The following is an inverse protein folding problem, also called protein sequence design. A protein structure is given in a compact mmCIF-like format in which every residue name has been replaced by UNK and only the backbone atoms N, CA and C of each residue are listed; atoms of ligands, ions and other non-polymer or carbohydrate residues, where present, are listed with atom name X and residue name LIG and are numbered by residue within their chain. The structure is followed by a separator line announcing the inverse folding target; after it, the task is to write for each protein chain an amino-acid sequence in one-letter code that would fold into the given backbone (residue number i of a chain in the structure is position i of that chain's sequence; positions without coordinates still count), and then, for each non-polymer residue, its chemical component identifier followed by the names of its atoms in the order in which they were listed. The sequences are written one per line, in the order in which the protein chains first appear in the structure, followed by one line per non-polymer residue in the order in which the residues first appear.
data_IF_190962616939
#
_entry.id   IF_190962616939
#
_cell.length_a   1.000
_cell.length_b   1.000
_cell.length_c   1.000
_cell.angle_alpha   90.00
_cell.angle_beta   90.00
_cell.angle_gamma   90.00
#
_symmetry.space_group_name_H-M   'P 1'
#
loop_
_entity.id
_entity.type
_entity.pdbx_description
1 polymer ?
#
# COMPACT_ATOMS: atom_id res chain seq x y z
N UNK A 1 37.26 -36.74 -20.19
CA UNK A 1 37.16 -35.07 -20.86
C UNK A 1 35.77 -35.24 -21.63
N UNK A 2 35.24 -34.13 -21.33
CA UNK A 2 35.30 -32.76 -20.76
C UNK A 2 34.16 -32.97 -19.73
N UNK A 3 34.16 -32.37 -18.64
CA UNK A 3 33.29 -31.39 -17.93
C UNK A 3 32.59 -30.34 -18.37
N UNK A 4 31.11 -30.19 -18.79
CA UNK A 4 30.53 -29.53 -19.11
C UNK A 4 29.57 -28.84 -17.84
N UNK A 5 30.30 -28.66 -17.38
CA UNK A 5 30.17 -27.66 -16.01
C UNK A 5 29.43 -26.19 -16.75
N UNK A 6 28.29 -26.12 -16.93
CA UNK A 6 27.60 -24.85 -17.37
C UNK A 6 27.14 -24.22 -16.17
N UNK A 7 28.09 -23.06 -16.35
CA UNK A 7 28.37 -22.11 -15.34
C UNK A 7 27.14 -21.43 -16.11
N UNK A 8 26.21 -21.46 -14.52
CA UNK A 8 25.14 -20.82 -14.39
C UNK A 8 25.38 -18.99 -13.97
N UNK A 9 24.89 -17.52 -14.93
CA UNK A 9 25.43 -16.62 -14.55
C UNK A 9 24.93 -16.31 -13.16
N UNK A 10 26.60 -16.16 -12.27
CA UNK A 10 26.17 -15.80 -10.71
C UNK A 10 25.93 -13.92 -10.68
N UNK A 11 24.41 -14.10 -11.28
CA UNK A 11 23.90 -12.24 -11.22
C UNK A 11 23.37 -12.78 -9.91
N UNK A 12 23.12 -11.36 -9.53
CA UNK A 12 21.89 -10.97 -8.28
C UNK A 12 20.34 -11.19 -8.73
N UNK A 13 20.25 -11.01 -9.90
CA UNK A 13 19.28 -11.62 -10.71
C UNK A 13 18.73 -13.16 -10.52
N UNK A 14 19.57 -14.31 -10.86
CA UNK A 14 19.18 -15.22 -10.90
C UNK A 14 19.18 -16.01 -9.56
N UNK A 15 19.74 -15.40 -8.72
CA UNK A 15 19.08 -15.62 -7.26
C UNK A 15 17.97 -15.55 -6.92
N UNK A 16 16.99 -13.88 -7.47
CA UNK A 16 15.85 -13.87 -6.55
C UNK A 16 15.05 -14.45 -7.42
N UNK A 17 15.46 -14.58 -9.36
CA UNK A 17 14.16 -15.92 -9.57
C UNK A 17 13.85 -16.78 -9.71
N UNK A 18 14.49 -17.53 -9.42
CA UNK A 18 14.36 -19.13 -9.07
C UNK A 18 12.71 -19.20 -7.56
N UNK A 19 13.36 -18.25 -6.48
CA UNK A 19 12.21 -17.95 -5.49
C UNK A 19 10.79 -17.70 -5.49
N UNK A 20 11.18 -16.85 -6.96
CA UNK A 20 9.77 -16.09 -7.09
C UNK A 20 8.93 -16.83 -8.27
N UNK A 21 7.63 -17.87 -8.05
CA UNK A 21 6.76 -18.33 -8.59
C UNK A 21 6.09 -17.33 -8.83
N UNK A 22 6.02 -16.56 -10.08
CA UNK A 22 4.28 -15.94 -10.28
C UNK A 22 3.02 -16.81 -9.87
N UNK A 23 2.43 -16.63 -9.32
CA UNK A 23 1.21 -16.75 -9.41
C UNK A 23 0.66 -16.95 -10.71
N UNK A 24 -0.52 -17.83 -10.86
CA UNK A 24 -0.75 -17.86 -12.66
C UNK A 24 -0.89 -17.03 -13.11
N UNK A 25 -0.48 -16.65 -14.15
CA UNK A 25 -0.81 -15.39 -14.76
C UNK A 25 -2.04 -14.99 -15.31
N UNK A 26 -2.81 -15.73 -15.24
CA UNK A 26 -4.53 -15.92 -14.98
C UNK A 26 -5.38 -14.85 -13.60
N UNK A 27 -4.22 -15.96 -12.78
CA UNK A 27 -4.62 -15.16 -11.56
C UNK A 27 -4.39 -13.57 -11.08
N UNK A 28 -3.19 -12.86 -11.55
CA UNK A 28 -2.46 -11.94 -11.49
C UNK A 28 -3.40 -11.17 -12.16
N UNK A 29 -3.63 -11.66 -13.61
CA UNK A 29 -4.51 -10.55 -14.32
C UNK A 29 -6.02 -10.22 -13.26
N UNK A 30 -6.49 -10.96 -12.94
CA UNK A 30 -7.85 -11.39 -11.83
C UNK A 30 -7.44 -10.76 -11.26
N UNK A 31 -6.57 -10.49 -10.53
CA UNK A 31 -6.23 -9.85 -9.22
C UNK A 31 -6.00 -7.77 -9.50
N UNK A 32 -5.10 -7.98 -10.68
CA UNK A 32 -5.57 -6.56 -11.53
C UNK A 32 -6.81 -5.95 -11.65
N UNK A 33 -7.14 -6.49 -12.34
CA UNK A 33 -8.49 -6.14 -12.83
C UNK A 33 -9.25 -5.61 -12.01
N UNK A 34 -9.55 -6.50 -11.38
CA UNK A 34 -10.49 -6.33 -9.68
C UNK A 34 -9.91 -4.98 -8.74
N UNK A 35 -8.33 -4.83 -8.68
CA UNK A 35 -7.75 -3.69 -8.10
C UNK A 35 -8.13 -2.56 -8.80
N UNK A 36 -7.83 -1.97 -10.14
CA UNK A 36 -8.05 -1.25 -11.31
C UNK A 36 -9.49 -0.77 -11.23
N UNK A 37 -10.42 -1.99 -10.82
CA UNK A 37 -11.88 -1.56 -11.18
C UNK A 37 -12.55 -0.73 -9.66
N UNK A 38 -11.58 -1.25 -8.41
CA UNK A 38 -11.94 -0.38 -7.49
C UNK A 38 -11.16 0.95 -7.25
N UNK A 39 -10.48 1.07 -7.99
CA UNK A 39 -9.57 2.73 -7.99
C UNK A 39 -10.33 3.82 -8.40
N UNK A 40 -10.57 4.67 -7.71
CA UNK A 40 -10.96 6.06 -7.55
C UNK A 40 -12.83 6.23 -7.04
N UNK A 41 -13.07 5.25 -7.19
CA UNK A 41 -14.77 4.83 -7.06
C UNK A 41 -14.88 4.69 -5.78
N UNK A 42 -14.16 4.66 -4.65
CA UNK A 42 -14.63 4.70 -3.17
C UNK A 42 -14.95 6.18 -3.15
N UNK A 43 -16.21 5.69 -1.86
CA UNK A 43 -17.06 7.35 -1.36
C UNK A 43 -15.60 8.09 -0.81
N UNK A 44 -15.88 9.29 -0.63
CA UNK A 44 -14.90 10.41 0.06
C UNK A 44 -15.85 11.10 1.39
N UNK A 45 -15.86 10.47 2.31
CA UNK A 45 -16.62 10.72 3.79
C UNK A 45 -15.67 12.11 3.97
N UNK A 46 -16.49 12.62 4.75
CA UNK A 46 -15.84 13.62 5.64
C UNK A 46 -14.40 13.59 6.74
N UNK A 47 -13.23 13.59 6.07
CA UNK A 47 -12.52 12.91 7.49
C UNK A 47 -12.52 13.87 8.91
N UNK A 48 -12.41 12.92 10.07
CA UNK A 48 -12.18 14.14 11.26
C UNK A 48 -10.46 14.41 10.49
N UNK A 49 -10.44 15.77 11.81
CA UNK A 49 -9.22 16.57 11.17
C UNK A 49 -8.03 15.75 12.52
N UNK A 50 -8.26 15.14 13.45
CA UNK A 50 -7.62 14.66 14.29
C UNK A 50 -6.95 13.27 14.05
N UNK A 51 -5.92 12.54 13.68
CA UNK A 51 -4.70 11.86 13.29
C UNK A 51 -5.56 10.28 13.93
N UNK A 52 -6.01 10.30 14.91
CA UNK A 52 -6.89 9.06 15.25
C UNK A 52 -8.10 8.47 14.78
N UNK A 53 -8.81 9.78 14.57
CA UNK A 53 -10.39 9.50 13.90
C UNK A 53 -9.85 9.47 12.77
N UNK A 54 -9.25 10.12 11.99
CA UNK A 54 -9.03 9.60 10.21
C UNK A 54 -8.38 8.29 9.98
N UNK A 55 -7.26 7.74 10.91
CA UNK A 55 -7.20 6.44 11.09
C UNK A 55 -8.32 5.34 11.51
N UNK A 56 -9.36 5.62 12.26
CA UNK A 56 -10.39 4.82 12.93
C UNK A 56 -11.34 4.72 11.59
N UNK A 57 -11.53 5.57 11.06
CA UNK A 57 -12.46 5.70 8.90
C UNK A 57 -11.80 4.59 8.74
N UNK A 58 -10.74 5.19 8.49
CA UNK A 58 -9.84 3.52 7.36
C UNK A 58 -10.08 2.48 8.01
N UNK A 59 -9.72 1.81 9.14
CA UNK A 59 -9.98 0.74 9.67
C UNK A 59 -10.86 0.20 9.76
N UNK A 60 -11.73 1.06 9.94
CA UNK A 60 -13.55 1.20 10.06
C UNK A 60 -14.21 0.80 8.33
N UNK A 61 -13.97 1.35 7.41
CA UNK A 61 -14.05 1.17 6.28
C UNK A 61 -13.30 -0.33 5.77
N UNK A 62 -12.44 -0.79 6.26
CA UNK A 62 -11.69 -2.01 6.05
C UNK A 62 -12.24 -3.24 6.65
N UNK A 63 -13.39 -3.13 7.69
CA UNK A 63 -13.82 -3.73 8.58
C UNK A 63 -15.24 -4.23 7.74
N UNK A 64 -15.73 -3.10 7.47
CA UNK A 64 -17.24 -3.07 6.93
C UNK A 64 -16.98 -3.51 5.76
N UNK A 65 -16.24 -3.41 5.16
CA UNK A 65 -15.89 -4.56 3.90
C UNK A 65 -15.87 -5.50 3.57
N UNK A 66 -14.39 -6.10 4.99
CA UNK A 66 -14.57 -7.38 5.32
C UNK A 66 -16.36 -8.04 5.36
N UNK A 67 -16.77 -7.50 6.63
CA UNK A 67 -18.15 -7.77 6.63
C UNK A 67 -19.15 -8.13 5.19
N UNK A 68 -19.26 -7.30 4.87
CA UNK A 68 -19.98 -7.19 3.74
C UNK A 68 -19.57 -8.03 2.80
N UNK A 69 -18.16 -8.50 2.39
CA UNK A 69 -18.12 -10.18 2.21
C UNK A 69 -18.03 -10.80 2.62
N UNK A 70 -18.42 -10.94 3.76
CA UNK A 70 -18.44 -12.07 4.41
C UNK A 70 -17.51 -12.95 4.71
N UNK A 71 -16.37 -12.47 4.58
CA UNK A 71 -14.91 -12.78 4.99
C UNK A 71 -14.71 -13.05 6.29
N UNK A 72 -14.51 -14.13 6.62
CA UNK A 72 -14.42 -14.81 8.35
C UNK A 72 -12.91 -14.58 8.75
N UNK A 73 -11.82 -14.89 8.17
CA UNK A 73 -10.54 -13.97 8.52
C UNK A 73 -10.03 -14.16 7.02
N UNK A 74 -8.81 -13.60 6.63
CA UNK A 74 -7.99 -12.81 5.47
C UNK A 74 -6.78 -13.07 6.17
N UNK A 75 -5.67 -12.85 5.01
CA UNK A 75 -4.14 -12.31 4.83
C UNK A 75 -3.60 -11.41 4.52
N UNK A 76 -3.80 -10.58 5.20
CA UNK A 76 -3.99 -9.32 4.78
C UNK A 76 -2.37 -8.82 4.17
N UNK A 77 -2.21 -7.67 3.11
CA UNK A 77 -1.18 -6.98 2.67
C UNK A 77 -1.27 -5.74 2.97
N UNK A 78 0.04 -4.81 3.43
CA UNK A 78 -0.66 -3.82 3.59
C UNK A 78 1.10 -3.14 2.62
N UNK A 79 1.49 -2.24 1.39
CA UNK A 79 2.21 -1.79 0.98
C UNK A 79 2.00 -0.06 1.44
N UNK A 80 3.26 0.37 1.63
CA UNK A 80 3.62 1.86 1.82
C UNK A 80 2.24 2.00 2.94
N UNK A 81 2.11 3.46 2.60
CA UNK A 81 0.64 3.51 4.11
C UNK A 81 -0.41 2.53 4.16
N UNK A 82 -0.65 1.58 3.42
CA UNK A 82 -1.57 0.70 3.51
C UNK A 82 -0.81 -0.29 4.52
N UNK A 83 0.59 -0.22 4.91
CA UNK A 83 1.42 -1.18 5.58
C UNK A 83 1.38 -0.91 6.93
N UNK A 84 1.34 0.61 7.45
CA UNK A 84 0.52 1.27 8.90
C UNK A 84 -1.14 0.57 8.84
N UNK A 85 -1.89 1.19 7.90
CA UNK A 85 -3.20 1.10 8.26
C UNK A 85 -3.16 -0.78 8.35
N UNK A 86 -3.10 -1.30 7.28
CA UNK A 86 -3.22 -2.84 7.67
C UNK A 86 -2.84 -3.48 9.13
N UNK A 87 -1.65 -2.82 9.44
CA UNK A 87 -1.10 -3.11 11.08
C UNK A 87 -2.06 -2.16 12.06
N UNK A 88 -2.16 -1.44 12.12
CA UNK A 88 -3.34 -1.09 13.03
C UNK A 88 -4.77 -1.69 13.05
N UNK A 89 -5.08 -2.11 11.53
CA UNK A 89 -6.46 -2.97 11.86
C UNK A 89 -5.94 -4.76 12.20
N UNK A 90 -4.92 -4.98 11.90
CA UNK A 90 -4.55 -5.94 12.40
C UNK A 90 -4.33 -6.25 13.82
N UNK A 91 -4.00 -4.96 14.78
CA UNK A 91 -4.17 -4.67 16.33
C UNK A 91 -5.70 -4.71 17.15
N UNK A 92 -6.45 -4.07 15.89
CA UNK A 92 -7.83 -3.90 16.50
C UNK A 92 -8.78 -5.05 16.78
N UNK A 93 -8.56 -6.39 15.00
CA UNK A 93 -8.89 -7.22 14.86
C UNK A 93 -8.09 -8.34 14.86
N UNK A 94 -7.40 -9.32 15.55
CA UNK A 94 -6.76 -10.01 15.62
C UNK A 94 -7.01 -11.44 15.21
N UNK A 95 -8.13 -11.56 15.38
CA UNK A 95 -8.68 -12.67 15.16
C UNK A 95 -9.17 -13.11 13.87
N UNK A 96 -9.17 -11.71 13.32
CA UNK A 96 -9.58 -11.65 11.61
C UNK A 96 -8.36 -11.54 10.91
N UNK A 97 -7.15 -11.56 11.40
CA UNK A 97 -5.83 -11.60 10.27
C UNK A 97 -5.11 -12.95 10.41
N UNK A 98 -5.27 -13.61 9.91
CA UNK A 98 -4.15 -14.85 10.33
C UNK A 98 -2.79 -14.58 9.96
N UNK A 99 -2.30 -13.75 8.70
CA UNK A 99 -1.15 -13.33 8.73
C UNK A 99 -1.24 -12.04 8.02
N UNK A 100 0.10 -11.09 8.44
CA UNK A 100 0.17 -9.83 8.01
C UNK A 100 1.25 -9.57 7.18
N UNK A 101 1.63 -8.99 6.08
CA UNK A 101 2.41 -9.09 4.90
C UNK A 101 2.90 -7.58 5.12
N UNK A 102 4.14 -7.43 4.86
CA UNK A 102 4.15 -5.59 4.89
C UNK A 102 5.24 -5.85 3.57
N UNK A 103 4.65 -4.61 2.89
CA UNK A 103 5.95 -4.28 1.81
C UNK A 103 5.87 -2.94 1.69
N UNK A 104 7.52 -2.58 1.97
CA UNK A 104 7.91 -1.63 2.17
C UNK A 104 6.76 -0.13 3.17
N UNK A 105 6.33 -1.07 4.32
CA UNK A 105 4.86 0.10 5.07
C UNK A 105 5.72 1.33 5.56
N UNK A 106 5.02 2.29 5.27
CA UNK A 106 5.42 3.24 6.13
C UNK A 106 4.74 3.52 7.35
N UNK A 107 5.39 4.34 8.39
CA UNK A 107 5.26 4.15 9.73
C UNK A 107 5.95 3.34 10.62
N UNK A 108 6.55 2.90 10.41
CA UNK A 108 7.86 1.99 10.81
C UNK A 108 9.80 2.62 10.65
N UNK A 109 10.07 3.15 11.04
CA UNK A 109 11.09 4.34 10.78
C UNK A 109 12.14 3.50 11.55
N UNK A 110 13.20 2.78 11.08
CA UNK A 110 13.96 2.20 12.37
C UNK A 110 14.70 2.96 12.99
N UNK A 111 14.53 2.88 14.17
CA UNK A 111 14.71 3.66 15.60
C UNK A 111 16.10 4.30 15.30
N UNK A 112 15.88 5.69 14.89
CA UNK A 112 17.36 5.93 14.48
C UNK A 112 18.15 6.09 16.56
N UNK A 113 19.66 5.26 16.04
CA UNK A 113 20.60 4.97 16.80
C UNK A 113 20.83 6.89 17.66
N UNK A 114 20.67 7.69 16.12
CA UNK A 114 21.21 9.00 17.38
C UNK A 114 20.43 9.96 16.28
N UNK A 115 19.86 11.08 17.93
CA UNK A 115 18.63 11.68 18.06
C UNK A 115 19.19 13.03 16.57
N UNK A 116 20.45 13.19 16.02
CA UNK A 116 20.65 14.16 14.92
C UNK A 116 20.43 13.70 13.97
N UNK A 117 20.15 12.38 13.27
CA UNK A 117 19.56 12.00 12.35
C UNK A 117 17.95 12.23 12.33
N UNK A 118 17.28 12.77 13.20
CA UNK A 118 15.83 13.26 12.97
C UNK A 118 15.77 14.41 12.22
N UNK A 119 16.41 14.44 11.06
CA UNK A 119 16.32 16.02 9.99
C UNK A 119 15.12 16.40 9.92
N UNK A 120 14.67 17.26 10.95
CA UNK A 120 13.83 18.32 10.12
C UNK A 120 13.67 18.07 8.52
N UNK A 121 12.20 18.51 7.92
CA UNK A 121 12.08 18.85 6.23
C UNK A 121 12.50 20.10 6.48
N UNK A 122 13.38 20.68 5.75
CA UNK A 122 13.44 21.84 5.02
C UNK A 122 12.06 22.76 4.95
N UNK A 123 12.40 23.93 5.16
CA UNK A 123 10.96 24.95 4.87
C UNK A 123 10.66 24.93 3.71
N UNK A 124 11.67 24.58 2.58
CA UNK A 124 10.98 25.25 1.15
C UNK A 124 9.89 23.56 0.91
N UNK A 125 10.47 22.69 1.40
CA UNK A 125 9.40 21.09 1.32
C UNK A 125 8.15 21.34 2.20
N UNK A 126 8.11 22.26 3.04
CA UNK A 126 6.65 22.81 3.76
C UNK A 126 5.44 23.16 2.60
N UNK A 127 6.63 24.63 2.60
CA UNK A 127 6.21 25.36 1.26
C UNK A 127 5.80 24.65 0.14
N UNK A 128 6.61 23.51 -0.77
CA UNK A 128 5.68 22.94 -1.85
C UNK A 128 4.81 21.64 -1.33
N UNK A 129 4.67 21.09 -0.04
CA UNK A 129 3.19 20.16 0.48
C UNK A 129 2.29 21.10 0.63
N UNK A 130 2.64 22.29 1.29
CA UNK A 130 1.23 23.35 0.88
C UNK A 130 0.40 23.76 0.04
N UNK A 131 1.22 23.89 -1.01
CA UNK A 131 0.99 24.16 -2.77
C UNK A 131 0.22 23.20 -3.05
N UNK A 132 0.60 21.87 -3.27
CA UNK A 132 0.37 20.48 -3.57
C UNK A 132 -0.96 19.60 -2.92
N UNK A 133 -0.75 20.39 -1.39
CA UNK A 133 -1.83 20.08 -0.74
C UNK A 133 -2.86 20.80 -0.79
N UNK A 134 -2.87 22.12 -1.69
CA UNK A 134 -4.01 23.41 -1.92
C UNK A 134 -4.74 22.79 -2.95
N UNK A 135 -3.40 22.13 -4.22
CA UNK A 135 -3.97 21.54 -5.93
C UNK A 135 -4.55 20.82 -5.44
N UNK A 136 -5.28 20.25 -5.77
CA UNK A 136 -5.95 19.12 -6.44
C UNK A 136 -5.64 18.60 -8.15
N UNK A 137 -4.51 18.09 -8.12
CA UNK A 137 -4.12 18.05 -10.08
C UNK A 137 -4.88 17.55 -10.76
N UNK A 138 -5.51 16.69 -9.73
CA UNK A 138 -6.95 15.55 -10.57
C UNK A 138 -8.38 15.89 -10.37
N UNK A 139 -8.57 17.50 -9.85
CA UNK A 139 -9.92 17.85 -10.15
C UNK A 139 -9.90 18.50 -11.38
N UNK A 140 -9.03 19.03 -12.57
CA UNK A 140 -8.98 19.23 -13.59
C UNK A 140 -9.47 18.39 -14.42
N UNK A 141 -9.13 16.67 -14.18
CA UNK A 141 -8.89 15.83 -14.74
C UNK A 141 -10.61 15.28 -15.00
N UNK A 142 -11.16 15.58 -13.47
CA UNK A 142 -12.28 15.00 -13.01
C UNK A 142 -13.69 16.19 -13.80
N UNK A 143 -12.71 17.33 -13.62
CA UNK A 143 -13.69 18.36 -14.67
C UNK A 143 -14.12 17.89 -15.89
N UNK A 144 -13.06 17.18 -16.53
CA UNK A 144 -12.89 17.32 -17.71
C UNK A 144 -13.98 15.77 -18.27
N UNK A 145 -14.18 15.05 -17.22
CA UNK A 145 -14.29 13.43 -17.84
C UNK A 145 -15.68 13.78 -18.21
N UNK A 146 -16.80 15.06 -18.32
CA UNK A 146 -17.82 14.75 -18.94
C UNK A 146 -18.02 15.23 -20.14
N UNK A 147 -16.65 15.37 -21.07
CA UNK A 147 -16.66 15.57 -22.43
C UNK A 147 -15.91 14.45 -23.34
N UNK A 148 -15.89 13.18 -22.83
CA UNK A 148 -15.28 12.31 -23.31
C UNK A 148 -16.72 11.40 -24.23
N UNK A 149 -17.29 12.18 -24.92
CA UNK A 149 -18.44 11.18 -25.68
C UNK A 149 -18.08 11.57 -27.50
#
# INVERSE_FOLDING_TARGET
MADDLEQQPQGWLSSWLPAWRPTSMSQLKNVEARILQCFGRSSRPTFPRDPEGAENEFVTSIETWRETMGIPSMILLGHSLGGFLATSYSIKYPERVKHLILVDPWGFPLRPTDPSEIRAPPTWFKAVASVLGRSNPLAVLRVAGPWGE
#
